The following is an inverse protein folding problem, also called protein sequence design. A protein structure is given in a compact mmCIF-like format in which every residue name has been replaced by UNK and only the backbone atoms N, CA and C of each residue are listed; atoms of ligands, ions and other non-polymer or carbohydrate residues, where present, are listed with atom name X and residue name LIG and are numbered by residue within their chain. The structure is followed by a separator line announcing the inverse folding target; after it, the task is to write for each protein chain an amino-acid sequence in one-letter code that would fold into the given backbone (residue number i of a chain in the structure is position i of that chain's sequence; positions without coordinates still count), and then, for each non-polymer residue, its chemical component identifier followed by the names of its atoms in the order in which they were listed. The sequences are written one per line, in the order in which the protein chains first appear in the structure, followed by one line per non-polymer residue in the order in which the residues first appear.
data_IF_137595587603
#
_entry.id   IF_137595587603
#
_cell.length_a   1.000
_cell.length_b   1.000
_cell.length_c   1.000
_cell.angle_alpha   90.00
_cell.angle_beta   90.00
_cell.angle_gamma   90.00
#
_symmetry.space_group_name_H-M   'P 1'
#
loop_
_entity.id
_entity.type
_entity.pdbx_description
1 polymer ?
#
# COMPACT_ATOMS: atom_id res chain seq x y z
N UNK A 1 7.98 58.43 45.52
CA UNK A 1 7.10 58.79 44.83
C UNK A 1 7.02 57.55 43.32
N UNK A 2 5.91 57.56 42.64
CA UNK A 2 5.23 56.93 41.55
C UNK A 2 5.93 55.90 40.65
N UNK A 3 5.80 54.79 40.96
CA UNK A 3 4.64 53.88 39.75
C UNK A 3 5.04 53.67 38.76
N UNK A 4 5.33 52.80 37.88
CA UNK A 4 4.75 52.31 36.67
C UNK A 4 4.76 51.19 36.68
N UNK A 5 4.19 49.57 37.06
CA UNK A 5 3.41 48.87 36.35
C UNK A 5 3.65 48.01 35.57
N UNK A 6 3.20 47.10 35.72
CA UNK A 6 3.00 45.59 35.10
C UNK A 6 1.68 45.58 34.33
N UNK A 7 2.39 44.92 33.36
CA UNK A 7 1.21 45.05 32.16
C UNK A 7 1.87 43.68 31.44
N UNK A 8 1.27 42.39 31.58
CA UNK A 8 0.34 41.44 30.44
C UNK A 8 0.89 41.01 29.58
N UNK A 9 1.80 39.92 29.72
CA UNK A 9 1.84 38.46 28.68
C UNK A 9 0.45 38.56 28.09
N UNK A 10 -0.26 38.74 27.01
CA UNK A 10 -1.25 38.14 26.49
C UNK A 10 -0.93 36.58 26.06
N UNK A 11 -2.35 36.05 26.74
CA UNK A 11 -2.23 34.83 26.50
C UNK A 11 -2.44 34.66 25.07
N UNK A 12 -1.98 35.07 23.51
CA UNK A 12 -2.02 33.87 22.43
C UNK A 12 -1.96 32.31 22.74
N UNK A 13 -2.90 31.88 22.96
CA UNK A 13 -3.95 31.81 22.42
C UNK A 13 -4.24 29.86 22.30
N UNK A 14 -4.71 28.99 23.10
CA UNK A 14 -4.32 27.83 22.49
C UNK A 14 -4.77 27.39 21.69
N UNK A 15 -6.12 27.91 20.92
CA UNK A 15 -6.62 27.68 19.46
C UNK A 15 -5.78 27.62 18.19
N UNK A 16 -4.62 28.56 18.55
CA UNK A 16 -3.64 29.00 17.64
C UNK A 16 -2.41 27.60 17.75
N UNK A 17 -2.26 26.99 18.51
CA UNK A 17 -1.65 25.83 19.13
C UNK A 17 -1.89 24.68 18.55
N UNK A 18 -3.07 24.48 18.57
CA UNK A 18 -3.90 23.40 18.15
C UNK A 18 -4.15 23.26 16.96
N UNK A 19 -4.53 24.68 16.13
CA UNK A 19 -4.46 24.68 14.46
C UNK A 19 -3.30 24.47 14.14
N UNK A 20 -2.28 25.18 14.56
CA UNK A 20 -0.58 24.22 14.05
C UNK A 20 0.01 23.05 14.38
N UNK A 21 -0.82 22.20 15.48
CA UNK A 21 -1.16 21.06 15.67
C UNK A 21 -1.72 20.32 14.67
N UNK A 22 -2.70 20.47 14.10
CA UNK A 22 -4.04 20.17 13.38
C UNK A 22 -3.36 20.14 11.78
N UNK A 23 -2.70 21.39 11.61
CA UNK A 23 -1.56 21.36 10.16
C UNK A 23 -0.64 20.58 10.23
N UNK A 24 0.15 20.66 11.12
CA UNK A 24 1.20 19.51 11.45
C UNK A 24 0.71 18.03 10.68
N UNK A 25 -0.28 17.98 11.37
CA UNK A 25 -0.59 16.24 11.41
C UNK A 25 -0.95 16.01 10.18
N UNK A 26 -1.65 16.71 9.39
CA UNK A 26 -1.82 17.15 7.84
C UNK A 26 -0.77 16.56 7.20
N UNK A 27 0.10 17.71 7.32
CA UNK A 27 1.48 17.31 6.41
C UNK A 27 2.22 16.59 6.54
N UNK A 28 2.37 15.63 7.75
CA UNK A 28 3.12 14.12 8.22
C UNK A 28 1.81 13.07 7.56
N UNK A 29 1.11 13.25 7.40
CA UNK A 29 0.25 12.13 6.79
C UNK A 29 0.77 12.28 5.48
N UNK A 30 0.93 13.09 4.79
CA UNK A 30 1.30 13.04 3.28
C UNK A 30 2.79 12.47 3.36
N UNK A 31 3.27 12.56 4.43
CA UNK A 31 5.10 12.02 3.84
C UNK A 31 5.29 10.91 4.87
N UNK A 32 4.60 9.83 4.40
CA UNK A 32 4.49 8.22 4.83
C UNK A 32 5.65 7.58 3.71
N UNK A 33 7.06 7.28 4.18
CA UNK A 33 8.06 6.83 3.54
C UNK A 33 7.81 6.07 2.90
N UNK A 34 6.85 5.00 3.06
CA UNK A 34 6.68 3.99 2.98
C UNK A 34 5.69 4.03 1.48
N UNK A 35 4.61 5.55 1.38
CA UNK A 35 3.94 5.06 0.37
C UNK A 35 5.48 5.61 -0.58
N UNK A 36 6.09 6.29 -0.83
CA UNK A 36 7.10 6.49 -1.46
C UNK A 36 7.85 5.89 -2.05
N UNK A 37 8.48 4.90 -1.08
CA UNK A 37 9.41 3.28 -1.17
C UNK A 37 8.19 2.33 -2.30
N UNK A 38 7.13 2.08 -1.95
CA UNK A 38 6.08 1.43 -2.29
C UNK A 38 5.77 2.07 -3.98
N UNK A 39 5.99 2.89 -4.25
CA UNK A 39 5.61 3.43 -5.50
C UNK A 39 6.84 3.21 -6.11
N UNK A 40 8.14 3.67 -5.82
CA UNK A 40 9.25 3.44 -6.70
C UNK A 40 9.94 2.00 -6.99
N UNK A 41 9.68 0.79 -6.24
CA UNK A 41 9.21 -0.30 -6.34
C UNK A 41 8.17 -0.91 -7.70
N UNK A 42 7.03 -0.16 -7.31
CA UNK A 42 6.03 -0.33 -7.87
C UNK A 42 6.70 0.37 -9.93
N UNK A 43 7.02 1.16 -9.96
CA UNK A 43 8.03 1.91 -11.08
C UNK A 43 9.02 1.08 -11.66
N UNK A 44 9.69 -0.16 -10.54
CA UNK A 44 10.81 -0.57 -10.88
C UNK A 44 9.65 -2.34 -11.85
N UNK A 45 8.84 -1.92 -11.44
CA UNK A 45 7.64 -3.45 -11.85
C UNK A 45 7.94 -4.66 -10.80
N UNK A 46 8.42 -3.84 -9.49
CA UNK A 46 8.54 -5.05 -8.34
C UNK A 46 7.10 -4.93 -7.52
N UNK A 47 5.91 -5.05 -8.04
CA UNK A 47 4.97 -4.66 -7.42
C UNK A 47 4.44 -5.81 -6.45
N UNK A 48 5.12 -7.03 -6.30
CA UNK A 48 4.87 -7.65 -4.99
C UNK A 48 5.43 -7.66 -3.72
N UNK A 49 6.94 -6.61 -4.07
CA UNK A 49 7.99 -5.92 -2.91
C UNK A 49 6.87 -4.87 -2.88
N UNK A 50 6.57 -4.17 -3.84
CA UNK A 50 5.71 -2.66 -3.17
C UNK A 50 4.90 -2.57 -2.16
N UNK A 51 3.51 -3.92 -2.23
CA UNK A 51 2.49 -4.36 -1.93
C UNK A 51 3.42 -4.97 -0.19
N UNK A 52 4.24 -5.48 -0.33
CA UNK A 52 4.51 -6.30 1.13
C UNK A 52 5.05 -4.64 1.75
N UNK A 53 6.21 -3.88 1.16
CA UNK A 53 6.07 -2.46 1.86
C UNK A 53 4.72 -1.79 2.46
N UNK A 54 3.91 -2.30 1.24
CA UNK A 54 2.59 -1.55 2.47
C UNK A 54 1.78 -2.23 3.42
N UNK A 55 2.06 -3.48 2.98
CA UNK A 55 1.53 -4.53 4.07
C UNK A 55 2.21 -4.30 5.81
N UNK A 56 3.66 -3.87 5.12
CA UNK A 56 3.58 -3.74 6.52
C UNK A 56 3.71 -2.49 7.24
N UNK A 57 3.75 -1.39 6.66
CA UNK A 57 3.42 0.15 6.67
C UNK A 57 1.87 -0.10 7.57
N UNK A 58 0.93 -0.79 6.96
CA UNK A 58 -0.52 -0.46 7.27
C UNK A 58 -0.30 -1.79 8.65
N UNK A 59 0.48 -2.44 8.86
CA UNK A 59 1.03 -3.14 10.52
C UNK A 59 0.92 -2.13 11.46
N UNK A 60 1.57 -1.09 11.01
CA UNK A 60 2.00 0.04 12.04
C UNK A 60 1.18 1.00 11.94
N UNK A 61 0.23 1.44 11.08
CA UNK A 61 -0.45 2.09 11.00
C UNK A 61 -1.94 2.19 10.06
N UNK A 62 -2.96 0.89 11.00
CA UNK A 62 -3.96 0.64 10.35
C UNK A 62 -4.63 1.32 9.77
N UNK A 63 -4.67 2.87 10.10
CA UNK A 63 -5.76 4.21 10.55
C UNK A 63 -5.25 5.04 9.20
N UNK A 64 -3.89 4.70 8.62
CA UNK A 64 -3.82 5.52 7.12
C UNK A 64 -4.69 5.25 6.13
N UNK A 65 -5.80 6.08 5.80
CA UNK A 65 -6.46 5.65 4.36
C UNK A 65 -5.70 5.72 3.15
N UNK A 66 -4.64 6.52 3.41
CA UNK A 66 -3.66 6.70 2.41
C UNK A 66 -2.91 5.22 1.86
N UNK A 67 -1.86 4.48 2.76
CA UNK A 67 -1.43 3.71 2.99
C UNK A 67 -3.13 2.54 2.25
N UNK A 68 -3.92 2.17 3.07
CA UNK A 68 -5.08 1.11 2.41
C UNK A 68 -5.41 1.20 1.21
N UNK A 69 -5.28 2.36 0.48
CA UNK A 69 -5.69 3.02 -0.30
C UNK A 69 -4.79 2.78 -1.60
N UNK A 70 -3.54 2.77 -1.34
CA UNK A 70 -2.06 2.43 -2.10
C UNK A 70 -2.29 0.76 -1.76
N UNK A 71 -2.27 0.14 -0.84
CA UNK A 71 -2.15 -0.87 -1.07
C UNK A 71 -3.53 -1.65 -1.81
N UNK A 72 -4.44 -1.56 -1.22
CA UNK A 72 -5.22 -1.70 -2.42
C UNK A 72 -5.19 -1.78 -3.91
N UNK A 73 -4.78 -0.46 -4.23
CA UNK A 73 -4.17 -0.86 -5.76
C UNK A 73 -2.74 -1.75 -6.10
N UNK A 74 -1.71 -1.75 -5.22
CA UNK A 74 -1.55 -2.43 -5.61
C UNK A 74 -1.40 -3.87 -5.64
N UNK A 75 -2.22 -4.32 -4.62
CA UNK A 75 -2.87 -5.66 -4.97
C UNK A 75 -3.47 -6.20 -6.35
N UNK A 76 -4.19 -5.02 -6.48
CA UNK A 76 -4.91 -5.43 -8.23
C UNK A 76 -4.00 -5.32 -8.99
N UNK A 77 -2.82 -4.86 -8.82
CA UNK A 77 -1.46 -4.36 -10.02
C UNK A 77 -0.71 -5.86 -9.81
N UNK A 78 -0.26 -6.29 -9.01
CA UNK A 78 0.19 -7.48 -8.49
C UNK A 78 -0.36 -8.49 -9.37
N UNK A 79 -1.71 -8.95 -8.61
CA UNK A 79 -2.52 -9.89 -9.20
C UNK A 79 -2.61 -9.90 -10.86
N UNK A 80 -2.87 -8.57 -11.40
CA UNK A 80 -2.88 -8.57 -12.85
C UNK A 80 -1.50 -8.47 -13.69
N UNK A 81 -0.60 -8.46 -13.00
CA UNK A 81 1.00 -8.68 -13.25
C UNK A 81 1.07 -10.52 -13.18
N UNK A 82 0.46 -11.14 -12.26
CA UNK A 82 0.99 -12.64 -12.34
C UNK A 82 -0.20 -13.58 -12.78
N UNK A 83 -1.09 -12.99 -12.81
CA UNK A 83 -2.20 -13.52 -13.79
C UNK A 83 -1.99 -13.63 -15.07
N UNK A 84 -1.00 -12.32 -15.95
CA UNK A 84 -0.51 -12.36 -16.87
C UNK A 84 0.18 -13.04 -17.82
N UNK A 85 1.93 -13.16 -16.56
CA UNK A 85 2.80 -13.85 -16.47
C UNK A 85 2.22 -15.30 -16.47
N UNK A 86 1.20 -15.27 -16.15
CA UNK A 86 0.88 -17.23 -15.71
C UNK A 86 0.41 -17.62 -16.92
N UNK A 87 -0.82 -16.80 -17.98
CA UNK A 87 -1.69 -17.08 -19.04
C UNK A 87 -0.33 -17.27 -20.16
N UNK A 88 0.34 -16.13 -19.91
CA UNK A 88 2.32 -16.73 -20.68
C UNK A 88 2.47 -17.76 -21.10
N UNK A 89 3.36 -18.30 -19.65
CA UNK A 89 3.67 -19.49 -19.43
C UNK A 89 2.55 -20.67 -19.64
N UNK A 90 1.74 -20.62 -19.21
CA UNK A 90 0.21 -21.90 -19.76
C UNK A 90 0.80 -21.63 -21.17
N UNK A 91 0.34 -20.86 -22.27
CA UNK A 91 0.08 -20.56 -23.73
C UNK A 91 1.65 -21.06 -24.26
N UNK A 92 2.60 -20.94 -23.70
CA UNK A 92 3.79 -21.50 -24.15
C UNK A 92 4.49 -23.18 -23.39
N UNK A 93 3.59 -23.64 -22.78
CA UNK A 93 3.34 -25.34 -22.17
C UNK A 93 4.43 -25.36 -20.81
N UNK A 94 4.79 -24.25 -20.39
CA UNK A 94 5.94 -24.05 -18.89
C UNK A 94 4.77 -23.93 -17.92
N UNK A 95 3.86 -24.95 -17.34
CA UNK A 95 3.12 -25.64 -16.31
C UNK A 95 3.21 -25.39 -15.21
N UNK A 96 4.84 -25.63 -14.94
CA UNK A 96 5.43 -25.57 -13.57
C UNK A 96 4.91 -24.48 -13.47
N UNK A 97 5.90 -23.23 -14.14
CA UNK A 97 6.01 -21.66 -14.05
C UNK A 97 4.65 -21.24 -13.97
N UNK A 98 3.80 -22.14 -14.55
CA UNK A 98 2.43 -21.13 -14.17
C UNK A 98 2.05 -22.03 -12.25
N UNK A 99 2.01 -22.52 -12.21
CA UNK A 99 1.90 -23.30 -10.71
C UNK A 99 2.45 -22.56 -9.77
N UNK A 100 4.01 -22.06 -10.29
CA UNK A 100 4.35 -21.13 -9.00
C UNK A 100 3.86 -19.53 -9.36
N UNK A 101 3.47 -19.89 -10.15
CA UNK A 101 2.63 -18.10 -10.11
C UNK A 101 1.00 -18.09 -10.15
N UNK A 102 0.54 -19.03 -9.51
CA UNK A 102 -0.90 -19.66 -9.30
C UNK A 102 -0.31 -19.75 -7.45
N UNK A 103 0.75 -19.94 -6.80
CA UNK A 103 0.95 -20.37 -5.59
C UNK A 103 1.30 -18.51 -5.12
N UNK A 104 2.23 -18.33 -5.82
CA UNK A 104 1.94 -16.70 -5.56
C UNK A 104 0.93 -15.93 -5.68
N UNK A 105 -0.19 -15.79 -6.44
CA UNK A 105 -1.42 -15.27 -6.24
C UNK A 105 -2.14 -15.51 -5.30
N UNK A 106 -2.03 -16.72 -4.97
CA UNK A 106 -2.65 -17.07 -3.95
C UNK A 106 -2.62 -16.80 -2.61
N UNK A 107 -0.69 -16.84 -2.88
CA UNK A 107 -0.50 -15.65 -1.23
C UNK A 107 -0.87 -14.40 -1.46
N UNK A 108 -0.92 -13.41 -2.12
CA UNK A 108 -1.61 -12.34 -2.29
C UNK A 108 -3.20 -12.07 -2.07
N UNK A 109 -3.94 -12.59 -2.98
CA UNK A 109 -5.25 -12.47 -2.79
C UNK A 109 -5.93 -14.31 -3.40
N UNK A 110 -6.07 -15.27 -2.28
CA UNK A 110 -6.64 -16.10 -3.02
C UNK A 110 -8.32 -16.45 -3.18
N UNK A 111 -8.95 -14.95 -3.01
CA UNK A 111 -10.19 -14.96 -3.07
C UNK A 111 -10.44 -14.35 -4.50
N UNK A 112 -9.37 -13.78 -4.92
CA UNK A 112 -9.30 -13.21 -6.59
C UNK A 112 -10.02 -13.39 -7.82
N UNK A 113 -10.91 -13.12 -8.55
CA UNK A 113 -11.36 -13.91 -9.62
C UNK A 113 -10.75 -14.39 -10.67
N UNK A 114 -9.60 -14.01 -10.83
CA UNK A 114 -8.19 -14.37 -11.65
C UNK A 114 -7.51 -14.92 -11.15
N UNK A 115 -7.28 -15.46 -9.73
CA UNK A 115 -6.72 -16.27 -8.67
C UNK A 115 -7.30 -17.50 -8.90
N UNK A 116 -8.72 -17.35 -9.03
CA UNK A 116 -9.63 -18.88 -9.10
C UNK A 116 -9.90 -19.22 -10.06
N UNK A 117 -9.70 -18.22 -11.46
CA UNK A 117 -9.69 -18.61 -12.92
C UNK A 117 -8.57 -19.44 -13.60
N UNK A 118 -7.60 -18.71 -12.59
CA UNK A 118 -6.23 -19.50 -13.21
C UNK A 118 -6.31 -21.28 -12.10
N UNK A 119 -6.25 -21.40 -11.43
CA UNK A 119 -6.67 -22.57 -10.88
C UNK A 119 -7.55 -23.63 -11.39
N UNK A 120 -8.76 -23.28 -12.15
CA UNK A 120 -9.36 -24.21 -12.75
C UNK A 120 -8.87 -24.29 -13.84
N UNK A 121 -7.93 -23.07 -14.44
CA UNK A 121 -6.94 -23.56 -15.88
C UNK A 121 -5.81 -24.37 -16.05
N UNK A 122 -5.52 -24.48 -14.50
CA UNK A 122 -4.36 -25.27 -14.19
C UNK A 122 -5.07 -26.63 -14.33
N UNK A 123 -5.63 -26.57 -13.23
CA UNK A 123 -6.42 -28.21 -13.76
C UNK A 123 -7.08 -29.08 -14.63
N UNK A 124 -7.59 -27.97 -15.83
CA UNK A 124 -7.48 -28.91 -16.98
C UNK A 124 -6.20 -29.10 -17.56
N UNK A 125 -5.34 -28.27 -17.87
CA UNK A 125 -3.99 -28.90 -18.61
C UNK A 125 -3.48 -29.80 -17.88
N UNK A 126 -3.80 -30.55 -16.66
CA UNK A 126 -3.10 -31.25 -15.64
C UNK A 126 -3.79 -32.59 -16.36
N UNK A 127 -4.76 -32.78 -16.73
CA UNK A 127 -5.42 -34.16 -16.84
C UNK A 127 -5.02 -34.63 -18.26
#
# INVERSE_FOLDING_TARGET
MTHFRTTSRRATGPLLALQCALLCAVLAACASPALGDADQLALEGRHEQALAVLDAARRVDPGDHALQAAQQREREMTVSVLANQAASARAGGRLDVGRDLLARLEKNDPDHPRTAALRDELRRDAR
#
